data_IF_704772881412
#
_entry.id   IF_704772881412
#
_cell.length_a   1.000
_cell.length_b   1.000
_cell.length_c   1.000
_cell.angle_alpha   90.00
_cell.angle_beta   90.00
_cell.angle_gamma   90.00
#
_symmetry.space_group_name_H-M   'P 1'
#
loop_
_entity.id
_entity.type
_entity.pdbx_description
1 polymer ?
#
# COMPACT_ATOMS: atom_id res chain seq x y z
N UNK A 1 36.85 -27.72 -24.85
CA UNK A 1 36.50 -28.68 -23.52
C UNK A 1 35.69 -27.65 -23.27
N UNK A 2 34.47 -27.76 -23.11
CA UNK A 2 33.46 -26.97 -22.96
C UNK A 2 33.26 -26.52 -21.89
N UNK A 3 32.95 -25.63 -20.59
CA UNK A 3 33.07 -25.48 -18.97
C UNK A 3 31.71 -26.04 -19.07
N UNK A 4 31.17 -27.07 -18.31
CA UNK A 4 29.37 -27.49 -17.62
C UNK A 4 29.16 -26.14 -17.10
N UNK A 5 28.54 -24.96 -16.96
CA UNK A 5 28.17 -24.02 -16.04
C UNK A 5 27.38 -24.65 -15.29
N UNK A 6 27.41 -24.37 -14.01
CA UNK A 6 26.68 -24.66 -12.99
C UNK A 6 24.66 -24.37 -13.43
N UNK A 7 24.10 -25.37 -12.92
CA UNK A 7 22.71 -25.17 -13.04
C UNK A 7 22.29 -23.38 -12.57
N UNK A 8 22.90 -23.65 -11.95
CA UNK A 8 22.75 -21.86 -10.82
C UNK A 8 23.18 -20.73 -12.15
N UNK A 9 23.98 -21.28 -12.71
CA UNK A 9 25.12 -19.91 -13.02
C UNK A 9 23.98 -19.65 -14.64
N UNK A 10 23.86 -21.07 -15.11
CA UNK A 10 23.00 -21.17 -16.43
C UNK A 10 21.63 -20.31 -16.24
N UNK A 11 20.88 -20.28 -15.13
CA UNK A 11 19.68 -19.86 -14.73
C UNK A 11 20.01 -18.22 -14.83
N UNK A 12 20.89 -17.71 -14.39
CA UNK A 12 21.32 -16.58 -14.30
C UNK A 12 21.45 -16.11 -15.79
N UNK A 13 22.14 -16.70 -16.29
CA UNK A 13 22.23 -15.63 -17.70
C UNK A 13 21.49 -15.67 -18.58
N UNK A 14 20.28 -16.87 -18.50
CA UNK A 14 18.99 -16.60 -18.75
C UNK A 14 17.92 -15.81 -18.78
N UNK A 15 18.16 -15.20 -17.13
CA UNK A 15 17.63 -13.75 -16.99
C UNK A 15 18.06 -12.65 -17.54
N UNK A 16 19.25 -12.90 -17.49
CA UNK A 16 20.23 -11.49 -18.23
C UNK A 16 19.91 -11.43 -19.77
N UNK A 17 19.92 -12.62 -20.25
CA UNK A 17 19.01 -12.71 -21.81
C UNK A 17 17.85 -12.05 -21.59
N UNK A 18 17.13 -12.72 -20.85
CA UNK A 18 15.54 -11.59 -20.94
C UNK A 18 15.67 -10.17 -20.87
N UNK A 19 16.58 -9.97 -20.14
CA UNK A 19 16.56 -8.63 -19.18
C UNK A 19 17.13 -7.78 -20.95
N UNK A 20 17.18 -8.16 -22.17
CA UNK A 20 17.60 -7.42 -23.18
C UNK A 20 16.81 -7.64 -24.00
N UNK A 21 15.72 -8.36 -24.24
CA UNK A 21 14.85 -8.54 -24.96
C UNK A 21 13.38 -7.89 -24.73
N UNK A 22 13.54 -6.46 -25.63
CA UNK A 22 12.40 -5.51 -25.36
C UNK A 22 10.61 -5.92 -25.21
N UNK A 23 10.49 -5.43 -24.21
CA UNK A 23 8.94 -5.75 -23.84
C UNK A 23 8.17 -4.81 -25.11
N UNK A 24 8.19 -4.86 -26.19
CA UNK A 24 7.99 -3.44 -27.37
C UNK A 24 7.84 -3.89 -29.01
N UNK A 25 6.89 -3.32 -29.94
CA UNK A 25 7.33 -3.74 -30.57
C UNK A 25 8.34 -4.26 -32.11
N UNK A 26 9.55 -3.58 -31.08
CA UNK A 26 10.92 -2.90 -31.85
C UNK A 26 11.76 -5.06 -31.70
N UNK A 27 11.84 -5.23 -32.84
CA UNK A 27 12.80 -6.81 -32.34
C UNK A 27 14.45 -6.60 -32.21
N UNK A 28 14.90 -7.14 -31.69
CA UNK A 28 16.55 -6.75 -31.56
C UNK A 28 16.81 -8.12 -32.12
N UNK A 29 18.46 -8.07 -32.98
CA UNK A 29 19.17 -9.34 -33.15
C UNK A 29 19.76 -10.33 -32.19
N UNK A 30 20.29 -11.30 -32.62
CA UNK A 30 21.33 -12.32 -31.88
C UNK A 30 22.22 -11.09 -31.70
N UNK A 31 22.92 -10.66 -32.43
CA UNK A 31 24.00 -9.50 -32.24
C UNK A 31 24.06 -8.72 -31.45
N UNK A 32 22.82 -7.23 -31.11
CA UNK A 32 22.27 -6.48 -30.24
C UNK A 32 22.60 -7.47 -29.07
N UNK A 33 21.78 -8.43 -28.99
CA UNK A 33 21.74 -9.27 -27.32
C UNK A 33 23.62 -9.63 -26.89
N UNK A 34 24.16 -10.28 -27.91
CA UNK A 34 25.67 -10.91 -27.31
C UNK A 34 26.47 -9.29 -27.47
N UNK A 35 26.41 -8.18 -28.11
CA UNK A 35 26.87 -6.77 -27.68
C UNK A 35 26.58 -6.43 -26.48
N UNK A 36 25.59 -6.60 -26.17
CA UNK A 36 24.79 -5.87 -24.87
C UNK A 36 25.49 -6.58 -23.48
N UNK A 37 25.37 -7.79 -24.16
CA UNK A 37 25.93 -8.87 -22.90
C UNK A 37 27.31 -8.81 -22.43
N UNK A 38 28.20 -8.52 -23.74
CA UNK A 38 29.72 -8.37 -23.56
C UNK A 38 29.96 -6.86 -22.81
N UNK A 39 29.19 -5.98 -22.89
CA UNK A 39 29.16 -4.63 -22.18
C UNK A 39 28.72 -4.76 -20.85
N UNK A 40 28.00 -6.06 -20.45
CA UNK A 40 27.88 -5.73 -19.23
C UNK A 40 28.91 -7.16 -18.38
N UNK A 41 30.67 -7.46 -18.96
CA UNK A 41 31.13 -8.48 -18.81
C UNK A 41 30.61 -9.94 -18.61
N UNK A 42 29.56 -10.51 -19.17
CA UNK A 42 28.75 -11.38 -19.69
C UNK A 42 29.24 -12.20 -20.69
N UNK A 43 30.30 -13.22 -20.70
CA UNK A 43 30.55 -14.18 -22.09
C UNK A 43 30.00 -15.19 -22.49
N UNK A 44 29.29 -14.90 -22.89
CA UNK A 44 27.93 -16.10 -24.05
C UNK A 44 28.40 -16.59 -25.10
N UNK A 45 28.80 -17.57 -25.09
CA UNK A 45 29.15 -17.37 -27.07
C UNK A 45 27.63 -17.43 -27.85
N UNK A 46 28.22 -16.93 -29.04
CA UNK A 46 26.79 -16.94 -29.76
C UNK A 46 25.89 -18.21 -30.17
N UNK A 47 26.59 -19.67 -30.12
CA UNK A 47 25.74 -20.51 -30.10
C UNK A 47 25.51 -21.09 -28.86
N UNK A 48 25.83 -20.77 -27.76
CA UNK A 48 24.66 -20.60 -26.23
C UNK A 48 23.43 -19.86 -26.14
N UNK A 49 23.83 -18.51 -26.83
CA UNK A 49 22.80 -17.97 -26.48
C UNK A 49 21.51 -18.75 -27.88
N UNK A 50 21.88 -18.66 -29.17
CA UNK A 50 20.68 -19.23 -29.99
C UNK A 50 20.32 -20.30 -29.16
N UNK A 51 21.16 -21.31 -28.91
CA UNK A 51 20.45 -22.55 -28.15
C UNK A 51 19.27 -22.45 -27.06
N UNK A 52 19.96 -20.85 -26.20
CA UNK A 52 19.21 -20.25 -24.78
C UNK A 52 17.47 -19.79 -25.78
N UNK A 53 17.82 -18.82 -26.42
CA UNK A 53 16.82 -18.36 -27.10
C UNK A 53 15.66 -19.26 -27.82
N UNK A 54 16.18 -20.50 -28.85
CA UNK A 54 14.96 -21.43 -29.09
C UNK A 54 14.35 -21.89 -27.78
N UNK A 55 15.61 -22.57 -26.90
CA UNK A 55 14.93 -23.49 -25.79
C UNK A 55 13.50 -22.22 -25.16
N UNK A 56 13.55 -21.08 -24.88
CA UNK A 56 12.78 -19.78 -24.45
C UNK A 56 11.74 -20.09 -25.64
N UNK A 57 11.67 -19.70 -27.04
CA UNK A 57 10.94 -19.64 -27.69
C UNK A 57 10.36 -21.24 -27.71
N UNK A 58 10.46 -21.72 -27.91
CA UNK A 58 9.63 -23.90 -27.96
C UNK A 58 9.07 -23.59 -26.86
N UNK A 59 9.57 -23.16 -25.57
CA UNK A 59 8.91 -22.99 -24.14
C UNK A 59 7.85 -22.50 -24.13
N UNK A 60 7.19 -21.77 -24.81
CA UNK A 60 6.24 -20.39 -24.25
C UNK A 60 6.02 -19.70 -23.61
N UNK A 61 6.77 -19.81 -22.85
CA UNK A 61 6.81 -19.15 -21.24
C UNK A 61 7.13 -17.56 -21.36
N UNK A 62 7.68 -17.22 -22.04
CA UNK A 62 8.53 -16.57 -21.86
C UNK A 62 8.10 -15.29 -22.65
N UNK A 63 6.71 -15.65 -23.32
CA UNK A 63 6.63 -14.52 -24.25
C UNK A 63 7.19 -13.79 -25.38
N UNK A 64 8.25 -14.91 -25.99
CA UNK A 64 9.09 -14.55 -26.84
C UNK A 64 8.51 -14.94 -27.51
N UNK A 65 8.79 -13.35 -29.28
CA UNK A 65 8.19 -13.45 -30.33
C UNK A 65 9.67 -13.54 -30.86
N UNK A 66 9.27 -14.57 -32.18
CA UNK A 66 10.55 -14.15 -33.30
C UNK A 66 9.80 -14.24 -34.36
N UNK A 67 11.08 -13.40 -35.27
CA UNK A 67 10.89 -12.67 -36.67
C UNK A 67 11.46 -13.60 -37.65
N UNK A 68 11.12 -14.25 -38.63
CA UNK A 68 11.95 -15.11 -39.11
C UNK A 68 11.67 -14.40 -40.73
N UNK A 69 11.24 -13.03 -41.02
CA UNK A 69 11.28 -12.30 -42.19
C UNK A 69 12.69 -11.87 -42.81
N UNK A 70 13.53 -11.92 -42.09
CA UNK A 70 14.79 -11.41 -42.35
C UNK A 70 16.21 -12.43 -42.61
N UNK A 71 17.07 -12.60 -43.08
CA UNK A 71 18.04 -12.86 -42.96
C UNK A 71 18.72 -13.96 -41.76
N UNK A 72 17.93 -12.41 -40.62
CA UNK A 72 18.74 -13.14 -39.52
C UNK A 72 16.97 -13.27 -38.53
N UNK A 73 17.06 -14.23 -37.33
CA UNK A 73 16.15 -13.79 -36.34
C UNK A 73 15.82 -12.62 -35.66
N UNK A 74 15.02 -11.98 -35.66
CA UNK A 74 14.90 -10.91 -34.81
C UNK A 74 13.79 -11.20 -33.65
N UNK A 75 13.91 -11.09 -31.88
CA UNK A 75 13.53 -11.56 -31.31
C UNK A 75 12.71 -9.81 -29.94
N UNK A 76 11.89 -10.18 -29.68
CA UNK A 76 11.11 -9.65 -28.50
C UNK A 76 10.11 -10.11 -27.91
N UNK A 77 10.16 -9.17 -26.41
CA UNK A 77 8.94 -10.21 -25.69
C UNK A 77 7.48 -9.47 -26.15
N UNK A 78 6.30 -10.29 -26.26
CA UNK A 78 4.92 -9.63 -25.84
C UNK A 78 4.89 -9.56 -24.29
N UNK A 79 4.06 -8.57 -23.98
CA UNK A 79 3.71 -8.94 -22.74
C UNK A 79 2.56 -10.22 -22.76
N UNK A 80 2.74 -11.69 -22.44
CA UNK A 80 1.90 -12.73 -22.42
C UNK A 80 0.75 -11.73 -21.26
N UNK A 81 -0.41 -11.55 -22.19
CA UNK A 81 -1.60 -11.60 -21.12
C UNK A 81 -1.33 -12.10 -19.35
N UNK A 82 -0.47 -13.24 -19.33
CA UNK A 82 -0.20 -14.12 -18.66
C UNK A 82 0.98 -13.58 -17.75
N UNK A 83 1.13 -12.66 -16.99
CA UNK A 83 1.47 -12.54 -15.93
C UNK A 83 1.26 -13.06 -14.94
N UNK A 84 0.00 -13.47 -15.22
CA UNK A 84 -0.78 -14.72 -14.13
C UNK A 84 -0.33 -15.83 -14.48
N UNK A 85 0.68 -16.33 -15.63
CA UNK A 85 1.05 -17.59 -15.69
C UNK A 85 2.56 -18.16 -15.03
N UNK A 86 3.20 -16.93 -14.68
CA UNK A 86 4.52 -17.06 -13.86
C UNK A 86 3.98 -16.70 -12.21
N UNK A 87 2.79 -16.30 -11.79
CA UNK A 87 2.59 -16.33 -10.61
C UNK A 87 1.71 -17.62 -9.98
N UNK A 88 3.07 -18.32 -9.63
CA UNK A 88 2.50 -19.65 -8.36
C UNK A 88 2.15 -19.37 -7.40
N UNK A 89 1.16 -18.95 -7.00
CA UNK A 89 0.40 -18.76 -5.47
C UNK A 89 -0.05 -20.31 -5.64
N UNK A 90 -0.06 -20.47 -4.27
CA UNK A 90 -0.92 -21.13 -3.48
C UNK A 90 -2.00 -21.11 -3.42
N UNK A 91 -3.02 -22.36 -3.25
CA UNK A 91 -4.98 -21.58 -3.11
C UNK A 91 -4.67 -20.86 -1.64
N UNK A 92 -3.70 -21.29 -0.89
CA UNK A 92 -4.50 -20.58 0.70
C UNK A 92 -3.96 -18.82 -0.16
N UNK A 93 -2.97 -18.72 -0.63
CA UNK A 93 -1.97 -17.65 -0.72
C UNK A 93 -3.38 -16.83 -1.88
N UNK A 94 -3.66 -17.66 -2.71
CA UNK A 94 -5.12 -16.63 -3.55
C UNK A 94 -6.14 -16.73 -2.57
N UNK A 95 -6.65 -17.70 -1.98
CA UNK A 95 -7.54 -16.72 -0.42
C UNK A 95 -7.33 -15.67 0.04
N UNK A 96 -5.92 -15.63 0.85
CA UNK A 96 -5.68 -14.82 1.58
C UNK A 96 -5.37 -13.34 0.87
N UNK A 97 -4.77 -13.09 -0.44
CA UNK A 97 -5.25 -12.10 -1.51
C UNK A 97 -6.98 -11.73 -1.87
N UNK A 98 -8.21 -12.47 -1.87
CA UNK A 98 -9.13 -12.12 -1.81
C UNK A 98 -10.16 -11.38 -1.00
N UNK A 99 -9.65 -11.99 0.07
CA UNK A 99 -9.61 -11.42 1.47
C UNK A 99 -8.93 -10.19 1.58
N UNK A 100 -7.58 -9.88 1.28
CA UNK A 100 -7.48 -8.50 1.40
C UNK A 100 -7.84 -7.69 0.60
N UNK A 101 -8.33 -8.33 -0.49
CA UNK A 101 -8.73 -7.30 -1.72
C UNK A 101 -9.91 -6.83 -1.55
N UNK A 102 -11.16 -7.79 -0.66
CA UNK A 102 -12.35 -7.31 -0.18
C UNK A 102 -12.34 -6.33 1.00
N UNK A 103 -11.29 -6.60 2.21
CA UNK A 103 -10.75 -5.85 3.15
C UNK A 103 -10.57 -4.03 2.38
N UNK A 104 -9.71 -3.85 1.47
CA UNK A 104 -8.97 -3.17 1.60
C UNK A 104 -9.93 -2.25 0.48
N UNK A 105 -10.47 -2.47 -0.10
CA UNK A 105 -11.85 -2.48 -1.08
C UNK A 105 -12.22 -0.75 -0.70
N UNK A 106 -12.59 -0.75 0.38
CA UNK A 106 -13.57 0.08 1.37
C UNK A 106 -12.13 1.69 1.74
N UNK A 107 -10.91 0.96 2.19
CA UNK A 107 -9.67 1.70 2.88
C UNK A 107 -8.98 1.97 2.27
N UNK A 108 -8.64 1.57 1.05
CA UNK A 108 -7.73 2.12 -0.01
C UNK A 108 -8.67 2.51 -1.19
N UNK A 109 -7.67 3.98 -1.81
CA UNK A 109 -7.92 4.42 -3.43
C UNK A 109 -8.23 3.61 -4.20
N UNK A 110 -9.12 3.55 -5.20
CA UNK A 110 -9.16 2.70 -6.08
C UNK A 110 -8.07 2.56 -7.44
N UNK A 111 -7.44 3.67 -7.18
CA UNK A 111 -6.08 3.90 -7.89
C UNK A 111 -5.08 2.67 -7.49
N UNK A 112 -4.74 3.06 -6.12
CA UNK A 112 -3.79 2.25 -5.31
C UNK A 112 -4.13 0.70 -5.31
N UNK A 113 -5.37 0.52 -5.51
CA UNK A 113 -5.81 -0.89 -5.40
C UNK A 113 -5.78 -2.10 -6.81
N UNK A 114 -5.59 -0.79 -8.07
CA UNK A 114 -5.96 -1.07 -9.49
C UNK A 114 -4.39 -1.20 -9.57
N UNK A 115 -3.34 -0.77 -9.11
CA UNK A 115 -2.17 -0.89 -9.13
C UNK A 115 -1.44 -2.64 -9.07
N UNK A 116 -2.07 -3.32 -7.73
CA UNK A 116 -1.94 -4.86 -7.52
C UNK A 116 -3.22 -5.82 -8.47
N UNK A 117 -4.08 -4.99 -9.00
CA UNK A 117 -5.22 -5.09 -9.76
C UNK A 117 -4.44 -6.74 -10.61
N UNK A 118 -3.56 -7.13 -10.98
CA UNK A 118 -3.19 -7.90 -11.62
C UNK A 118 -3.15 -9.45 -10.90
N UNK A 119 -2.55 -9.21 -9.07
CA UNK A 119 -2.38 -10.14 -8.45
C UNK A 119 -3.54 -10.98 -8.01
N UNK A 120 -4.93 -9.53 -7.97
CA UNK A 120 -6.30 -10.44 -7.08
C UNK A 120 -6.76 -10.73 -8.42
N UNK A 121 -6.67 -10.31 -9.59
CA UNK A 121 -6.80 -11.26 -11.15
C UNK A 121 -6.06 -12.67 -11.10
N UNK A 122 -5.20 -12.76 -10.73
CA UNK A 122 -4.02 -14.06 -10.73
C UNK A 122 -4.76 -15.10 -10.08
N UNK A 123 -5.08 -14.11 -8.46
CA UNK A 123 -5.95 -15.30 -7.22
C UNK A 123 -7.22 -15.63 -7.77
N UNK A 124 -7.82 -14.71 -8.68
CA UNK A 124 -9.71 -15.11 -8.88
C UNK A 124 -9.45 -16.02 -9.67
N UNK A 125 -8.34 -16.02 -10.59
CA UNK A 125 -8.79 -17.01 -11.72
C UNK A 125 -8.30 -18.37 -11.32
N UNK A 126 -6.89 -18.69 -10.69
CA UNK A 126 -6.88 -19.71 -9.62
C UNK A 126 -7.50 -20.09 -9.22
N UNK A 127 -8.69 -19.43 -8.39
CA UNK A 127 -9.32 -20.33 -7.67
C UNK A 127 -10.89 -20.61 -8.24
N UNK A 128 -10.92 -19.26 -9.51
CA UNK A 128 -12.19 -20.42 -10.37
C UNK A 128 -11.48 -21.42 -11.33
N UNK A 129 -10.41 -21.98 -11.56
CA UNK A 129 -10.12 -23.12 -12.62
C UNK A 129 -10.32 -24.59 -11.31
N UNK A 130 -10.20 -24.45 -10.23
CA UNK A 130 -10.52 -25.14 -9.28
C UNK A 130 -12.19 -25.75 -9.18
N UNK A 131 -12.80 -24.96 -10.14
CA UNK A 131 -14.17 -25.43 -9.41
C UNK A 131 -14.85 -24.89 -8.33
N UNK A 132 -16.18 -24.38 -8.57
CA UNK A 132 -16.94 -23.62 -7.38
C UNK A 132 -17.14 -24.48 -6.01
N UNK A 133 -17.17 -25.82 -6.23
CA UNK A 133 -16.75 -26.96 -5.58
C UNK A 133 -15.96 -27.33 -4.70
N UNK A 134 -14.21 -26.25 -4.57
CA UNK A 134 -13.34 -26.60 -4.31
C UNK A 134 -13.41 -25.67 -2.77
N UNK A 135 -12.91 -26.52 -1.71
CA UNK A 135 -12.85 -25.72 -0.37
C UNK A 135 -11.96 -24.68 -0.43
N UNK A 136 -11.61 -24.16 -1.20
CA UNK A 136 -10.62 -22.49 -1.20
C UNK A 136 -12.44 -21.69 -1.43
N UNK A 137 -12.76 -21.83 -2.51
CA UNK A 137 -14.04 -21.42 -3.00
C UNK A 137 -14.99 -21.05 -2.16
N UNK A 138 -15.54 -22.48 -0.93
CA UNK A 138 -16.53 -22.33 -0.11
C UNK A 138 -16.09 -21.76 1.06
N UNK A 139 -14.21 -21.51 1.40
CA UNK A 139 -14.07 -20.47 2.48
C UNK A 139 -14.43 -18.94 2.03
N UNK A 140 -14.48 -18.56 0.98
CA UNK A 140 -14.75 -17.65 0.52
C UNK A 140 -16.17 -16.43 1.36
N UNK A 141 -17.09 -17.79 0.96
CA UNK A 141 -18.32 -17.70 1.74
C UNK A 141 -18.65 -17.86 3.51
N UNK A 142 -17.37 -18.34 4.24
CA UNK A 142 -17.57 -18.27 4.94
C UNK A 142 -16.66 -17.09 6.38
N UNK A 143 -16.27 -16.39 5.72
CA UNK A 143 -15.41 -15.47 6.39
C UNK A 143 -15.59 -14.07 5.41
N UNK A 144 -16.33 -13.79 6.39
CA UNK A 144 -16.61 -11.88 6.45
C UNK A 144 -15.75 -10.51 7.43
N UNK A 145 -14.85 -10.10 7.04
CA UNK A 145 -14.92 -8.56 7.65
C UNK A 145 -15.50 -7.59 7.96
N UNK A 146 -16.49 -7.46 8.92
CA UNK A 146 -17.32 -6.26 9.42
C UNK A 146 -16.62 -5.03 10.15
N UNK A 147 -16.70 -4.18 9.42
CA UNK A 147 -15.99 -2.61 9.82
C UNK A 147 -17.28 -2.37 11.31
N UNK A 148 -16.45 -1.95 12.04
CA UNK A 148 -16.86 -1.13 13.32
C UNK A 148 -17.35 0.25 12.98
N UNK A 149 -16.55 0.94 11.61
CA UNK A 149 -17.42 1.84 11.33
C UNK A 149 -18.78 1.98 10.58
N UNK A 150 -19.28 2.69 10.56
CA UNK A 150 -20.49 3.17 9.34
C UNK A 150 -19.07 3.46 7.35
N UNK A 151 -19.38 2.09 7.03
CA UNK A 151 -18.87 2.15 5.75
C UNK A 151 -18.94 3.35 4.54
N UNK A 152 -17.80 4.25 4.30
CA UNK A 152 -17.49 5.24 3.00
C UNK A 152 -17.74 4.43 2.07
N UNK A 153 -18.05 5.33 1.01
CA UNK A 153 -17.22 4.97 -0.20
C UNK A 153 -15.80 5.96 -0.43
N UNK A 154 -14.81 5.17 -1.12
CA UNK A 154 -13.57 6.05 -0.93
C UNK A 154 -13.85 6.90 -1.86
N UNK A 155 -12.62 8.15 -1.80
CA UNK A 155 -12.88 9.35 -2.30
C UNK A 155 -12.08 9.02 -3.70
N UNK A 156 -12.60 9.93 -4.84
CA UNK A 156 -11.81 9.72 -6.21
C UNK A 156 -10.77 10.29 -6.44
N UNK A 157 -9.28 9.88 -6.31
CA UNK A 157 -8.28 10.20 -6.67
C UNK A 157 -8.35 10.13 -8.22
N UNK A 158 -7.92 11.00 -9.09
CA UNK A 158 -7.17 10.84 -9.91
C UNK A 158 -5.76 10.26 -10.39
N UNK A 159 -5.51 9.61 -10.99
CA UNK A 159 -4.28 8.79 -11.35
C UNK A 159 -3.24 9.36 -11.67
N UNK A 160 -3.85 10.38 -12.74
CA UNK A 160 -2.14 11.47 -13.03
C UNK A 160 -1.94 11.98 -11.31
N UNK A 161 -2.89 12.09 -10.52
CA UNK A 161 -2.68 13.21 -9.36
C UNK A 161 -1.44 12.24 -8.06
N UNK A 162 -1.95 11.36 -8.22
CA UNK A 162 -1.45 9.99 -7.56
C UNK A 162 0.06 9.96 -7.89
N UNK A 163 0.11 9.41 -8.80
CA UNK A 163 1.35 9.26 -10.34
C UNK A 163 2.34 10.42 -9.24
N UNK A 164 1.50 11.68 -9.95
CA UNK A 164 2.61 13.01 -9.28
C UNK A 164 3.30 12.93 -8.08
N UNK A 165 2.11 12.89 -6.99
CA UNK A 165 2.65 12.62 -5.77
C UNK A 165 3.38 11.82 -5.19
N UNK A 166 3.63 10.43 -5.41
CA UNK A 166 4.08 9.43 -5.29
C UNK A 166 5.80 10.17 -6.23
N UNK A 167 5.82 10.15 -7.25
CA UNK A 167 6.79 10.39 -8.15
C UNK A 167 7.68 11.74 -7.41
N UNK A 168 6.87 12.67 -6.55
CA UNK A 168 7.56 14.20 -6.41
C UNK A 168 8.37 13.45 -5.07
N UNK A 169 7.22 12.35 -4.01
CA UNK A 169 7.97 11.75 -2.48
C UNK A 169 8.83 11.24 -2.72
N UNK A 170 9.19 10.37 -3.63
CA UNK A 170 9.99 9.37 -4.25
C UNK A 170 11.50 9.59 -4.08
N UNK A 171 11.50 11.10 -5.30
CA UNK A 171 12.49 11.69 -5.67
C UNK A 171 12.85 13.15 -5.24
N UNK A 172 12.34 13.58 -4.06
CA UNK A 172 12.15 14.54 -3.06
C UNK A 172 12.74 15.74 -4.20
N UNK A 173 10.99 15.66 -4.65
CA UNK A 173 11.10 17.10 -5.49
C UNK A 173 9.92 17.93 -4.89
N UNK A 174 9.87 19.34 -5.10
CA UNK A 174 8.45 19.95 -5.42
C UNK A 174 7.61 19.72 -6.26
N UNK A 175 6.11 19.87 -5.39
CA UNK A 175 5.00 20.09 -6.25
C UNK A 175 4.21 20.87 -6.80
N UNK A 176 4.68 21.25 -8.22
CA UNK A 176 3.60 22.09 -8.69
C UNK A 176 1.88 21.80 -8.40
N UNK A 177 1.05 22.35 -7.70
CA UNK A 177 -0.31 22.06 -7.57
C UNK A 177 -1.24 23.18 -7.66
N UNK A 178 -2.45 22.52 -8.48
CA UNK A 178 -3.99 23.51 -8.48
C UNK A 178 -4.59 22.74 -7.57
N UNK A 179 -4.96 23.25 -6.19
CA UNK A 179 -5.55 23.10 -5.31
C UNK A 179 -7.32 23.34 -5.02
N UNK A 180 -7.99 23.04 -4.79
CA UNK A 180 -9.62 23.22 -4.25
C UNK A 180 -10.16 23.40 -2.53
N UNK A 181 -10.01 23.98 -1.73
CA UNK A 181 -10.23 23.79 -0.54
C UNK A 181 -11.86 23.20 -0.28
N UNK A 182 -12.11 23.11 1.24
CA UNK A 182 -13.34 23.00 1.50
C UNK A 182 -14.35 23.81 0.85
N UNK A 183 -13.85 25.46 0.96
CA UNK A 183 -14.75 26.29 1.10
C UNK A 183 -14.71 27.09 -0.66
N UNK A 184 -14.37 26.64 -1.66
CA UNK A 184 -14.41 26.20 -3.15
C UNK A 184 -13.56 27.05 -3.42
N UNK A 185 -12.44 27.76 -2.84
CA UNK A 185 -11.85 28.26 -3.20
C UNK A 185 -10.54 27.49 -4.14
N UNK A 186 -10.27 27.89 -5.00
CA UNK A 186 -9.19 27.54 -5.86
C UNK A 186 -7.73 28.05 -5.83
N UNK A 187 -6.41 27.34 -5.64
CA UNK A 187 -5.18 28.26 -5.01
C UNK A 187 -3.84 27.36 -6.42
N UNK A 188 -3.24 28.52 -6.54
CA UNK A 188 -2.07 27.27 -7.02
C UNK A 188 -0.75 28.00 -6.77
N UNK A 189 -0.31 26.60 -6.30
CA UNK A 189 1.05 27.09 -5.29
C UNK A 189 2.17 25.96 -5.66
N UNK A 190 3.55 25.86 -4.90
CA UNK A 190 5.01 25.10 -5.24
C UNK A 190 4.75 25.07 -4.03
N UNK A 191 4.72 23.17 -3.50
CA UNK A 191 4.81 22.71 -2.15
C UNK A 191 5.91 22.11 -1.95
N UNK A 192 6.42 21.78 -0.84
CA UNK A 192 7.40 20.79 -0.48
C UNK A 192 6.60 19.39 -0.10
N UNK A 193 6.15 18.50 -0.82
CA UNK A 193 6.14 17.09 0.11
C UNK A 193 6.73 16.24 0.83
N UNK A 194 6.07 16.23 2.21
CA UNK A 194 6.60 15.27 3.07
C UNK A 194 6.12 14.11 3.28
N UNK A 195 5.20 13.70 3.30
CA UNK A 195 4.48 12.30 3.43
C UNK A 195 3.02 12.18 3.08
N UNK A 196 2.98 11.11 2.49
CA UNK A 196 1.67 10.54 1.80
C UNK A 196 0.61 9.69 3.52
N UNK A 197 -0.56 10.19 3.21
CA UNK A 197 -1.46 9.71 4.92
C UNK A 197 -2.62 9.10 4.40
N UNK A 198 -3.23 7.86 5.07
CA UNK A 198 -4.29 7.42 4.75
C UNK A 198 -4.93 7.57 6.46
N UNK A 199 -6.18 8.61 6.09
CA UNK A 199 -7.06 8.17 7.07
C UNK A 199 -8.42 8.13 6.82
N UNK A 200 -8.85 6.72 7.04
CA UNK A 200 -10.13 6.03 6.48
C UNK A 200 -10.09 5.84 5.25
N UNK A 201 -10.93 6.54 4.74
CA UNK A 201 -11.51 6.26 2.98
C UNK A 201 -10.50 7.15 2.09
N UNK A 202 -9.79 8.41 2.76
CA UNK A 202 -9.27 9.46 2.28
C UNK A 202 -7.63 9.43 2.22
N UNK A 203 -6.83 10.12 1.36
CA UNK A 203 -5.91 10.24 0.92
C UNK A 203 -5.73 11.46 1.03
N UNK A 204 -4.17 11.82 2.39
CA UNK A 204 -3.70 13.08 2.01
C UNK A 204 -2.57 13.45 2.11
N UNK A 205 -2.04 14.50 1.82
CA UNK A 205 -0.82 14.65 1.10
C UNK A 205 -0.62 15.78 2.29
N UNK A 206 0.49 15.38 3.22
CA UNK A 206 1.07 16.24 4.31
C UNK A 206 2.29 16.92 3.72
N UNK A 207 2.99 18.51 3.22
CA UNK A 207 3.35 19.20 2.71
C UNK A 207 3.42 20.54 3.27
N UNK A 208 4.21 21.34 2.85
CA UNK A 208 4.82 22.85 3.11
C UNK A 208 4.65 23.55 2.01
N UNK A 209 4.11 24.28 2.04
CA UNK A 209 3.95 25.54 0.95
C UNK A 209 5.06 26.60 0.73
N UNK A 210 5.81 26.61 0.36
CA UNK A 210 6.95 27.49 -0.06
C UNK A 210 6.46 28.86 0.66
N UNK A 211 7.89 29.06 1.27
CA UNK A 211 7.70 30.56 2.42
C UNK A 211 6.65 30.37 3.37
N UNK A 212 6.41 29.40 3.87
CA UNK A 212 5.68 28.73 5.11
C UNK A 212 6.24 27.83 5.63
N UNK A 213 6.08 28.16 6.96
CA UNK A 213 7.05 26.90 7.98
C UNK A 213 6.27 25.62 8.32
N UNK A 214 4.82 26.45 8.33
CA UNK A 214 3.69 24.87 8.75
C UNK A 214 3.15 24.28 7.80
N UNK A 215 3.53 23.08 8.43
CA UNK A 215 3.08 22.04 7.38
C UNK A 215 1.53 21.63 7.55
N UNK A 216 1.08 21.32 6.76
CA UNK A 216 -0.88 21.51 6.08
C UNK A 216 -0.96 19.58 5.44
N UNK A 217 -2.23 19.13 5.95
CA UNK A 217 -2.52 18.27 5.24
C UNK A 217 -3.70 18.14 4.13
N UNK A 218 -3.11 17.97 2.64
CA UNK A 218 -4.27 18.43 1.99
C UNK A 218 -4.34 17.22 0.98
N UNK A 219 -6.25 17.10 1.13
CA UNK A 219 -7.16 15.90 0.51
C UNK A 219 -6.29 15.26 -1.03
N UNK A 220 -6.48 14.42 -1.49
CA UNK A 220 -5.43 14.27 -2.89
C UNK A 220 -6.75 14.51 -3.98
N UNK A 221 -8.18 14.14 -3.49
CA UNK A 221 -9.01 14.48 -4.56
C UNK A 221 -9.49 15.64 -4.67
N UNK A 222 -8.63 16.95 -3.99
CA UNK A 222 -9.13 18.19 -3.74
C UNK A 222 -8.29 18.71 -5.00
N UNK A 223 -7.05 17.91 -5.53
CA UNK A 223 -6.47 18.46 -6.36
C UNK A 223 -7.02 18.51 -7.84
N UNK A 224 -6.61 19.21 -8.90
CA UNK A 224 -7.08 19.48 -9.94
C UNK A 224 -5.91 19.33 -10.96
N UNK A 225 -4.52 19.79 -10.14
CA UNK A 225 -3.25 19.30 -11.25
C UNK A 225 -2.29 19.10 -10.39
N UNK A 226 -0.88 18.43 -10.51
CA UNK A 226 -0.25 17.84 -9.54
C UNK A 226 1.38 17.79 -10.79
N UNK A 227 1.99 18.46 -10.57
CA UNK A 227 3.67 18.12 -11.48
C UNK A 227 4.54 18.62 -10.74
N UNK A 228 5.36 17.45 -11.03
CA UNK A 228 6.59 17.16 -10.09
C UNK A 228 7.40 18.35 -11.20
N UNK A 229 8.27 18.91 -10.09
CA UNK A 229 9.12 20.09 -10.24
C UNK A 229 10.70 19.51 -10.55
N UNK A 230 11.54 20.38 -11.39
CA UNK A 230 12.74 20.27 -11.10
C UNK A 230 13.68 20.35 -9.85
N UNK A 231 12.94 21.24 -8.71
CA UNK A 231 13.55 21.54 -7.67
C UNK A 231 13.53 20.70 -6.63
N UNK A 232 14.75 20.80 -5.95
CA UNK A 232 14.61 19.87 -4.48
C UNK A 232 13.32 19.93 -3.59
N UNK A 233 12.71 19.53 -3.17
CA UNK A 233 11.83 19.90 -1.80
C UNK A 233 12.65 19.90 -0.38
N UNK A 234 11.49 21.16 0.53
CA UNK A 234 12.71 21.31 1.66
C UNK A 234 11.96 19.93 2.48
N UNK A 235 12.78 19.62 3.23
CA UNK A 235 12.36 18.97 4.79
C UNK A 235 12.97 19.35 5.61
N UNK A 236 11.78 19.67 6.67
CA UNK A 236 12.27 20.07 7.89
C UNK A 236 13.14 18.68 8.87
N UNK A 237 14.42 19.16 9.28
CA UNK A 237 15.30 18.34 9.46
C UNK A 237 14.75 17.66 11.15
N UNK A 238 13.70 18.34 11.76
CA UNK A 238 12.67 17.78 12.61
C UNK A 238 11.62 16.85 12.36
N UNK A 239 10.98 17.10 11.13
CA UNK A 239 10.19 16.51 10.83
C UNK A 239 10.30 15.04 10.45
N UNK A 240 9.66 14.34 11.84
CA UNK A 240 8.93 12.68 12.22
C UNK A 240 7.89 12.64 11.79
N UNK A 241 7.20 11.72 11.13
CA UNK A 241 5.95 11.60 10.74
C UNK A 241 5.39 11.54 11.65
N UNK A 242 5.78 9.99 12.68
CA UNK A 242 5.04 9.18 13.27
C UNK A 242 4.80 10.33 14.45
N UNK A 243 5.85 11.11 15.05
CA UNK A 243 5.82 12.34 16.03
C UNK A 243 4.22 12.99 15.29
N UNK A 244 4.68 13.60 14.50
CA UNK A 244 3.77 14.43 13.84
C UNK A 244 2.61 14.08 13.45
N UNK A 245 1.84 12.87 13.26
CA UNK A 245 0.78 12.04 13.31
C UNK A 245 0.12 11.76 15.03
N UNK A 246 0.94 11.50 15.50
CA UNK A 246 0.51 11.23 17.24
C UNK A 246 0.48 12.54 17.41
N UNK A 247 1.18 14.10 17.77
CA UNK A 247 0.71 15.44 18.29
C UNK A 247 -0.34 15.85 17.76
N UNK A 248 -1.10 15.47 16.18
CA UNK A 248 -2.20 16.08 15.67
C UNK A 248 -3.48 15.09 16.28
N UNK A 249 -3.21 13.94 16.56
CA UNK A 249 -4.91 12.99 17.11
C UNK A 249 -5.00 13.41 18.71
N UNK A 250 -4.08 14.84 19.20
CA UNK A 250 -4.83 15.06 20.17
C UNK A 250 -4.15 14.91 21.13
N UNK A 251 -4.57 15.64 22.63
CA UNK A 251 -3.62 15.89 23.30
C UNK A 251 -3.85 14.17 24.69
N UNK A 252 -2.57 13.55 25.55
CA UNK A 252 -3.23 12.64 26.15
C UNK A 252 -4.05 13.16 27.30
N UNK A 253 -5.02 12.21 27.83
CA UNK A 253 -6.03 12.58 28.85
C UNK A 253 -5.59 10.81 29.50
N UNK A 254 -5.79 11.27 31.07
CA UNK A 254 -6.29 9.85 31.64
C UNK A 254 -7.79 10.18 31.64
N UNK A 255 -8.25 8.91 31.30
CA UNK A 255 -9.44 8.56 30.70
C UNK A 255 -10.24 7.60 32.13
N UNK A 256 -11.07 8.09 32.49
CA UNK A 256 -12.00 7.38 33.84
C UNK A 256 -13.57 7.47 33.32
N UNK A 257 -14.01 6.18 32.80
CA UNK A 257 -14.96 6.04 32.63
C UNK A 257 -15.95 4.78 33.47
N UNK A 258 -17.10 4.99 34.43
CA UNK A 258 -17.92 4.40 34.76
C UNK A 258 -19.21 4.24 34.61
N UNK A 259 -19.66 2.75 34.41
CA UNK A 259 -20.66 2.08 33.54
C UNK A 259 -21.15 0.84 34.52
N UNK A 260 -22.36 -0.15 34.16
CA UNK A 260 -22.81 -0.81 34.60
C UNK A 260 -22.73 -2.08 34.38
N UNK A 261 -22.36 -2.33 32.77
CA UNK A 261 -22.50 -3.48 31.80
C UNK A 261 -21.68 -4.23 31.59
N UNK A 262 -21.71 -5.57 32.58
CA UNK A 262 -20.47 -6.86 32.68
C UNK A 262 -20.08 -7.24 31.51
N UNK A 263 -21.30 -7.18 30.20
CA UNK A 263 -20.56 -7.73 28.87
C UNK A 263 -19.88 -6.49 28.52
N UNK A 264 -20.18 -5.13 28.37
CA UNK A 264 -18.86 -4.28 27.91
C UNK A 264 -17.23 -4.38 28.87
N UNK A 265 -17.46 -4.43 30.31
CA UNK A 265 -16.38 -5.38 30.96
C UNK A 265 -15.84 -5.92 30.37
N UNK A 266 -16.15 -7.41 30.15
CA UNK A 266 -15.83 -8.42 29.54
C UNK A 266 -14.86 -8.36 28.08
N UNK A 267 -15.77 -7.44 27.44
CA UNK A 267 -15.29 -7.19 25.78
C UNK A 267 -14.40 -6.08 25.93
N UNK A 268 -14.26 -5.11 27.39
CA UNK A 268 -12.83 -4.37 27.76
C UNK A 268 -11.77 -5.02 27.97
N UNK A 269 -12.05 -6.17 28.61
CA UNK A 269 -10.75 -7.00 29.18
C UNK A 269 -10.16 -8.42 27.81
N UNK A 270 -11.53 -8.74 27.03
CA UNK A 270 -10.61 -9.48 25.94
C UNK A 270 -10.01 -8.20 24.89
N UNK A 271 -10.20 -7.11 24.76
CA UNK A 271 -10.10 -6.01 23.63
C UNK A 271 -9.83 -4.87 24.46
N UNK A 272 -8.59 -4.96 24.85
CA UNK A 272 -8.00 -3.62 25.75
C UNK A 272 -8.12 -2.11 24.96
N UNK A 273 -7.91 -1.21 25.29
CA UNK A 273 -7.43 -0.16 24.23
C UNK A 273 -6.11 0.24 23.88
N UNK A 274 -5.20 -0.12 24.98
CA UNK A 274 -3.97 -0.17 25.49
C UNK A 274 -3.36 -1.08 26.46
N UNK A 275 -2.06 -0.80 26.92
CA UNK A 275 -1.56 -1.80 28.01
C UNK A 275 -1.75 -0.99 28.94
N UNK A 276 -1.91 0.24 29.49
CA UNK A 276 -2.10 1.43 30.24
C UNK A 276 -3.56 0.90 30.97
N UNK A 277 -4.36 0.67 30.21
CA UNK A 277 -6.12 0.14 30.76
C UNK A 277 -5.95 -0.75 32.25
N UNK A 278 -6.91 -0.43 32.80
CA UNK A 278 -7.18 -0.69 34.34
C UNK A 278 -8.44 -0.59 34.38
N UNK A 279 -9.21 -1.94 35.09
CA UNK A 279 -10.65 -2.56 34.99
C UNK A 279 -10.75 -2.58 36.23
N UNK A 280 -11.33 -2.32 37.27
CA UNK A 280 -11.98 -2.35 38.43
C UNK A 280 -13.09 -2.71 38.11
N UNK A 281 -14.20 -3.54 39.21
CA UNK A 281 -15.47 -3.72 39.59
C UNK A 281 -15.49 -2.86 41.20
N UNK A 282 -16.48 -2.13 41.27
CA UNK A 282 -16.77 -1.39 42.52
C UNK A 282 -17.63 -2.26 43.58
N UNK A 283 -17.43 -1.84 44.76
CA UNK A 283 -18.86 -2.24 45.88
C UNK A 283 -19.96 -2.71 45.15
N UNK A 284 -20.35 -1.63 44.68
CA UNK A 284 -21.85 -1.26 44.00
C UNK A 284 -22.11 -2.22 42.81
N UNK A 285 -21.14 -2.51 42.46
CA UNK A 285 -21.26 -3.39 40.99
C UNK A 285 -21.03 -2.37 39.92
N UNK A 286 -20.58 -1.15 40.12
CA UNK A 286 -20.12 -0.48 38.99
C UNK A 286 -18.67 -0.70 38.42
N UNK A 287 -18.76 -1.02 37.40
CA UNK A 287 -17.22 -0.84 36.83
C UNK A 287 -16.40 0.48 36.57
N UNK A 288 -15.37 0.47 36.89
CA UNK A 288 -14.47 1.63 36.27
C UNK A 288 -13.38 1.03 35.36
N UNK A 289 -13.16 1.99 34.43
CA UNK A 289 -12.25 2.07 33.58
C UNK A 289 -11.02 3.42 33.56
N UNK A 290 -9.60 2.58 33.99
CA UNK A 290 -9.02 4.08 33.63
C UNK A 290 -8.04 3.54 32.43
N UNK A 291 -7.54 4.54 31.44
CA UNK A 291 -6.73 4.58 30.60
C UNK A 291 -6.24 6.23 30.42
N UNK A 292 -4.41 5.83 29.55
CA UNK A 292 -4.38 7.23 29.21
C UNK A 292 -4.25 7.02 27.58
N UNK A 293 -5.52 7.90 26.80
CA UNK A 293 -5.45 7.70 25.46
C UNK A 293 -5.71 9.16 25.08
N UNK A 294 -5.39 9.20 23.94
CA UNK A 294 -5.55 10.55 22.89
C UNK A 294 -6.92 11.04 22.95
N UNK A 295 -6.83 12.15 23.58
CA UNK A 295 -8.28 12.99 23.20
C UNK A 295 -8.80 13.07 21.86
N UNK A 296 -9.93 12.14 21.39
CA UNK A 296 -10.30 12.46 19.98
C UNK A 296 -11.71 12.42 19.97
N UNK A 297 -12.39 13.19 18.90
CA UNK A 297 -13.59 13.13 18.50
C UNK A 297 -13.79 11.11 18.66
N UNK A 298 -13.00 10.24 18.12
CA UNK A 298 -13.71 9.15 17.84
C UNK A 298 -13.86 8.57 19.21
N UNK A 299 -12.53 9.12 20.59
CA UNK A 299 -13.07 8.77 21.64
C UNK A 299 -14.91 9.07 22.36
N UNK A 300 -15.10 10.48 22.18
CA UNK A 300 -16.38 10.74 22.41
C UNK A 300 -17.64 10.08 21.23
N UNK A 301 -17.12 9.54 20.51
CA UNK A 301 -18.03 9.20 19.69
C UNK A 301 -18.09 7.79 20.17
N UNK A 302 -17.19 7.17 20.74
CA UNK A 302 -17.45 5.68 21.27
C UNK A 302 -18.16 6.09 22.48
N UNK A 303 -17.56 6.62 23.66
CA UNK A 303 -18.40 7.24 24.84
C UNK A 303 -20.13 6.78 24.16
N UNK A 304 -20.35 8.28 22.82
CA UNK A 304 -21.72 8.18 22.42
C UNK A 304 -22.59 6.95 22.21
N UNK A 305 -21.85 6.36 21.14
CA UNK A 305 -22.30 4.68 21.23
C UNK A 305 -22.65 3.74 22.19
N UNK A 306 -21.70 3.40 22.53
CA UNK A 306 -22.08 2.92 23.82
C UNK A 306 -22.97 3.30 25.01
N UNK A 307 -22.98 4.52 25.15
CA UNK A 307 -23.22 5.02 26.90
C UNK A 307 -24.72 4.65 27.60
N UNK A 308 -26.22 3.55 26.44
CA UNK A 308 -27.00 3.44 26.72
C UNK A 308 -26.99 1.54 26.95
N UNK A 309 -26.15 0.92 26.55
CA UNK A 309 -25.62 -0.34 26.36
C UNK A 309 -24.37 -0.65 27.03
N UNK A 310 -23.56 0.17 27.89
CA UNK A 310 -23.04 -0.08 28.75
C UNK A 310 -23.39 0.55 30.12
N UNK A 311 -24.70 1.76 29.66
CA UNK A 311 -24.76 2.39 31.11
C UNK A 311 -24.01 3.38 31.67
N UNK A 312 -22.98 3.99 30.73
CA UNK A 312 -22.33 4.81 30.94
C UNK A 312 -22.63 5.78 32.27
N UNK A 313 -22.24 6.22 33.07
CA UNK A 313 -22.28 6.92 34.24
C UNK A 313 -21.86 8.24 34.81
N UNK A 314 -20.89 8.43 34.41
CA UNK A 314 -19.37 9.19 34.55
C UNK A 314 -18.39 9.05 33.03
N UNK A 315 -18.35 9.92 32.86
CA UNK A 315 -17.29 10.31 31.62
C UNK A 315 -16.24 11.43 32.19
N UNK A 316 -14.97 10.96 32.53
CA UNK A 316 -14.06 12.30 32.74
C UNK A 316 -12.75 12.19 32.33
N UNK A 317 -12.20 13.26 32.04
CA UNK A 317 -10.86 13.60 31.18
C UNK A 317 -9.90 14.10 31.44
N UNK A 318 -8.64 13.52 32.25
CA UNK A 318 -8.18 14.93 32.62
C UNK A 318 -6.62 14.80 32.40
N UNK A 319 -6.28 15.98 31.75
CA UNK A 319 -5.15 16.33 30.81
C UNK A 319 -3.82 15.62 31.17
N UNK A 320 -2.76 15.32 30.43
CA UNK A 320 -1.57 14.97 30.91
C UNK A 320 -0.69 16.03 30.58
N UNK A 321 0.39 16.52 31.51
CA UNK A 321 1.09 17.30 31.21
C UNK A 321 2.00 16.55 30.40
N UNK A 322 2.28 16.94 29.24
CA UNK A 322 3.76 16.55 28.41
C UNK A 322 5.10 16.37 29.00
N UNK A 323 5.59 15.36 29.67
CA UNK A 323 6.94 15.20 29.58
C UNK A 323 7.60 15.23 28.40
N UNK A 324 8.05 16.60 28.25
CA UNK A 324 9.60 16.55 26.87
C UNK A 324 10.38 15.24 27.22
N UNK A 325 10.20 14.03 26.73
CA UNK A 325 11.39 13.28 26.79
C UNK A 325 11.06 11.84 26.57
N UNK A 326 11.53 11.27 25.61
CA UNK A 326 11.78 10.12 25.18
C UNK A 326 10.66 8.98 24.80
N UNK A 327 10.51 8.81 23.86
CA UNK A 327 9.83 7.79 22.80
C UNK A 327 11.18 7.17 22.36
N UNK A 328 11.67 6.13 23.19
CA UNK A 328 12.68 5.02 22.89
C UNK A 328 11.64 4.01 23.30
N UNK A 329 11.72 3.15 22.08
CA UNK A 329 11.03 1.73 21.43
C UNK A 329 9.30 1.79 21.16
#
# INVERSE_FOLDING_TARGET
MGRKHDKKEEASIILEILNRIPLSKRFVSVDDILNSLASADIDVSRRSLQRYLKQMYDCGKYGLVRDDRGNAYGYRRERTDSITDNIHLKPNECLLLRIAQEHMKYQIPGTVLKSLGFLFDAASEMLKEKGSNAKENQWLNKVCVISSSIPQMPSKVLPRIFDAVSEALYSEKKLRIEYTNMNGKTTSAVISPLALVQQDVRLYLICQFDHFDNVVHLALHRFKKAEVTSFDAHRPEDFDLQSYIHDRNGEWVHWILEFKSDVTAKNLEETPFNTSQKLLKKEDGTWRLEVDIQDSRMLDGWVAMWKNDAQITLSQKEYLERETGDYDE
#
